data_IF_592307782174
#
_entry.id   IF_592307782174
#
_cell.length_a   1.000
_cell.length_b   1.000
_cell.length_c   1.000
_cell.angle_alpha   90.00
_cell.angle_beta   90.00
_cell.angle_gamma   90.00
#
_symmetry.space_group_name_H-M   'P 1'
#
loop_
_entity.id
_entity.type
_entity.pdbx_description
1 polymer ?
#
# COMPACT_ATOMS: atom_id res chain seq x y z
N UNK A 1 30.33 10.57 5.24
CA UNK A 1 29.16 11.34 4.93
C UNK A 1 28.78 11.30 3.54
N UNK A 2 29.37 11.11 2.14
CA UNK A 2 29.09 10.61 1.12
C UNK A 2 27.87 9.34 1.23
N UNK A 3 28.17 8.43 1.94
CA UNK A 3 27.22 7.38 1.51
C UNK A 3 26.17 7.32 2.59
N UNK A 4 25.56 8.17 3.36
CA UNK A 4 24.84 8.67 4.13
C UNK A 4 23.56 9.20 3.04
N UNK A 5 23.96 9.89 2.87
CA UNK A 5 23.50 10.93 1.71
C UNK A 5 22.40 10.06 0.27
N UNK A 6 23.41 9.21 -0.07
CA UNK A 6 22.94 8.58 -0.74
C UNK A 6 22.19 7.45 -0.20
N UNK A 7 22.24 6.67 1.19
CA UNK A 7 21.42 5.92 1.55
C UNK A 7 20.13 6.57 2.18
N UNK A 8 20.43 7.93 2.37
CA UNK A 8 18.79 8.09 2.75
C UNK A 8 18.49 8.72 1.94
N UNK A 9 18.44 9.07 0.39
CA UNK A 9 18.01 9.64 -0.85
C UNK A 9 17.06 8.12 -1.08
N UNK A 10 18.34 7.19 -1.45
CA UNK A 10 17.05 6.20 -1.58
C UNK A 10 16.29 4.91 -0.92
N UNK A 11 16.22 5.36 0.63
CA UNK A 11 15.59 4.90 1.54
C UNK A 11 14.05 5.50 0.97
N UNK A 12 14.24 7.07 1.29
CA UNK A 12 13.15 8.05 0.86
C UNK A 12 12.20 7.75 -0.24
N UNK A 13 12.80 6.87 -1.25
CA UNK A 13 12.62 7.49 -3.00
C UNK A 13 11.91 5.56 -2.69
N UNK A 14 12.53 4.92 -2.13
CA UNK A 14 11.81 3.37 -1.75
C UNK A 14 10.71 3.60 -0.83
N UNK A 15 10.64 4.10 -0.02
CA UNK A 15 9.52 4.22 0.99
C UNK A 15 8.39 4.95 0.12
N UNK A 16 8.74 6.27 0.12
CA UNK A 16 7.51 6.82 -0.93
C UNK A 16 6.92 5.53 -1.81
N UNK A 17 7.56 5.57 -2.80
CA UNK A 17 7.03 4.97 -3.75
C UNK A 17 6.19 3.56 -3.44
N UNK A 18 7.05 2.80 -2.59
CA UNK A 18 6.24 1.40 -1.72
C UNK A 18 4.76 1.96 -1.13
N UNK A 19 4.24 3.35 -0.48
CA UNK A 19 3.89 3.64 0.28
C UNK A 19 2.51 4.58 -0.91
N UNK A 20 3.01 4.54 -2.07
CA UNK A 20 2.10 4.91 -2.95
C UNK A 20 1.16 3.95 -3.43
N UNK A 21 1.96 2.75 -4.13
CA UNK A 21 1.68 1.83 -4.70
C UNK A 21 0.64 0.82 -3.39
N UNK A 22 1.02 0.82 -2.19
CA UNK A 22 0.60 0.10 -1.07
C UNK A 22 -0.91 0.96 -1.36
N UNK A 23 -1.40 1.93 -1.06
CA UNK A 23 -1.72 3.54 -0.86
C UNK A 23 -2.92 2.84 -2.00
N UNK A 24 -2.55 2.67 -3.00
CA UNK A 24 -3.72 2.61 -4.35
C UNK A 24 -4.14 1.22 -4.24
N UNK A 25 -3.66 0.23 -4.24
CA UNK A 25 -3.57 -1.27 -4.16
C UNK A 25 -4.66 -1.28 -2.84
N UNK A 26 -4.55 -0.71 -1.39
CA UNK A 26 -4.88 -0.92 -0.43
C UNK A 26 -6.77 -0.10 -0.58
N UNK A 27 -6.25 0.82 -1.78
CA UNK A 27 -7.78 1.92 -1.82
C UNK A 27 -8.91 1.16 -2.37
N UNK A 28 -8.02 0.48 -3.86
CA UNK A 28 -8.88 -0.24 -4.93
C UNK A 28 -9.70 -1.82 -3.69
N UNK A 29 -8.65 -2.25 -2.74
CA UNK A 29 -9.54 -3.86 -2.21
C UNK A 29 -10.23 -3.06 -1.15
N UNK A 30 -10.01 -2.12 -0.15
CA UNK A 30 -10.88 -1.63 0.53
C UNK A 30 -12.32 -0.95 0.00
N UNK A 31 -12.07 -0.30 -1.49
CA UNK A 31 -13.53 0.40 -1.85
C UNK A 31 -14.33 -0.89 -2.28
N UNK A 32 -13.76 -1.35 -3.28
CA UNK A 32 -14.61 -2.29 -3.88
C UNK A 32 -15.06 -3.35 -3.52
N UNK A 33 -14.33 -4.11 -2.37
CA UNK A 33 -14.65 -4.94 -1.58
C UNK A 33 -14.51 -6.45 -2.77
N UNK A 34 -15.22 -7.24 -2.13
CA UNK A 34 -15.61 -8.88 -2.69
C UNK A 34 -14.19 -9.70 -3.35
N UNK A 35 -14.88 -10.30 -4.57
CA UNK A 35 -13.42 -10.73 -5.41
C UNK A 35 -11.81 -10.40 -5.01
N UNK A 36 -12.20 -8.83 -5.92
CA UNK A 36 -10.65 -8.26 -5.57
C UNK A 36 -10.29 -8.46 -4.57
N UNK A 37 -10.81 -7.77 -3.87
CA UNK A 37 -10.34 -8.10 -2.35
C UNK A 37 -9.53 -9.43 -1.60
N UNK A 38 -10.41 -9.98 -1.89
CA UNK A 38 -9.93 -11.89 -1.42
C UNK A 38 -8.45 -11.86 -2.48
N UNK A 39 -8.93 -11.67 -3.73
CA UNK A 39 -7.56 -11.80 -4.67
C UNK A 39 -6.10 -11.12 -4.06
N UNK A 40 -6.30 -9.74 -4.05
CA UNK A 40 -5.36 -8.86 -3.18
C UNK A 40 -4.87 -9.47 -2.13
N UNK A 41 -5.28 -9.82 -1.12
CA UNK A 41 -5.36 -9.83 -0.09
C UNK A 41 -4.83 -11.72 0.30
N UNK A 42 -4.86 -12.60 -0.96
CA UNK A 42 -4.09 -13.71 -1.17
C UNK A 42 -3.16 -13.33 -1.73
N UNK A 43 -2.56 -12.84 -2.33
CA UNK A 43 -1.27 -12.43 -2.95
C UNK A 43 -0.67 -11.87 -1.58
N UNK A 44 -0.98 -11.01 -1.00
CA UNK A 44 -0.34 -10.53 0.02
C UNK A 44 0.06 -11.66 1.40
N UNK A 45 -0.93 -12.16 1.75
CA UNK A 45 -0.59 -13.36 2.31
C UNK A 45 0.49 -14.38 2.21
N UNK A 46 0.14 -14.58 0.57
CA UNK A 46 1.51 -15.64 0.09
C UNK A 46 2.88 -14.75 -0.13
N UNK A 47 3.04 -13.52 0.36
CA UNK A 47 4.10 -12.58 0.36
C UNK A 47 4.90 -12.59 1.74
N UNK A 48 3.20 -12.82 2.83
CA UNK A 48 3.90 -12.80 4.17
C UNK A 48 4.28 -14.04 4.70
N UNK A 49 3.77 -15.33 4.38
CA UNK A 49 3.86 -16.53 4.40
C UNK A 49 5.95 -17.12 4.09
N UNK A 50 6.59 -15.98 3.45
CA UNK A 50 7.83 -16.05 3.56
C UNK A 50 8.53 -15.45 4.77
N UNK A 51 9.49 -15.76 5.31
CA UNK A 51 10.50 -14.71 5.96
C UNK A 51 10.19 -13.64 5.14
N UNK A 52 10.62 -12.34 5.34
CA UNK A 52 10.87 -11.25 4.87
C UNK A 52 12.63 -11.27 4.22
N UNK A 53 13.13 -11.13 4.89
CA UNK A 53 15.00 -11.25 4.89
C UNK A 53 15.27 -12.35 3.74
N UNK A 54 14.55 -13.96 3.47
CA UNK A 54 14.54 -14.74 2.97
C UNK A 54 14.12 -14.41 1.12
N UNK A 55 13.00 -13.78 1.46
CA UNK A 55 11.94 -13.26 0.75
C UNK A 55 13.06 -12.19 -0.36
N UNK A 56 13.58 -11.30 0.10
CA UNK A 56 14.52 -10.06 -0.29
C UNK A 56 15.44 -10.82 -0.60
N UNK A 57 16.27 -11.65 -0.15
CA UNK A 57 17.63 -12.30 -0.69
C UNK A 57 16.67 -12.89 -2.05
N UNK A 58 15.91 -13.51 -2.01
CA UNK A 58 15.66 -14.58 -3.19
C UNK A 58 15.32 -13.65 -4.63
N UNK A 59 14.87 -12.51 -4.37
CA UNK A 59 14.01 -11.56 -5.22
C UNK A 59 15.67 -11.07 -5.97
N UNK A 60 16.72 -10.40 -4.57
CA UNK A 60 17.56 -9.96 -5.42
C UNK A 60 18.70 -10.68 -6.41
N UNK A 61 18.68 -12.26 -5.62
CA UNK A 61 19.28 -13.41 -6.40
C UNK A 61 18.84 -13.33 -7.97
N UNK A 62 17.42 -13.16 -8.10
CA UNK A 62 16.69 -13.33 -9.71
C UNK A 62 17.02 -12.47 -10.09
N UNK A 63 16.70 -10.85 -9.91
CA UNK A 63 16.78 -9.35 -10.52
C UNK A 63 18.32 -9.33 -10.80
N UNK A 64 19.24 -9.95 -10.21
CA UNK A 64 20.96 -9.53 -9.61
C UNK A 64 21.18 -8.23 -8.64
N UNK A 65 22.53 -8.01 -8.56
CA UNK A 65 23.10 -7.85 -7.62
C UNK A 65 22.98 -5.93 -7.80
N UNK A 66 22.14 -5.72 -7.52
CA UNK A 66 22.02 -4.11 -8.08
C UNK A 66 21.38 -3.16 -6.94
N UNK A 67 21.92 -2.18 -6.67
CA UNK A 67 21.40 -1.31 -5.35
C UNK A 67 19.64 -0.96 -5.39
N UNK A 68 19.55 -0.63 -6.91
CA UNK A 68 18.14 -0.08 -7.75
C UNK A 68 17.23 -1.65 -7.25
N UNK A 69 17.83 -3.18 -7.47
CA UNK A 69 17.03 -4.32 -7.30
C UNK A 69 16.93 -4.77 -5.84
N UNK A 70 18.16 -4.28 -5.21
CA UNK A 70 17.41 -4.54 -3.76
C UNK A 70 16.54 -3.42 -2.87
N UNK A 71 16.67 -2.19 -3.91
CA UNK A 71 15.56 -1.46 -3.50
C UNK A 71 14.15 -2.14 -3.70
N UNK A 72 13.77 -2.24 -4.82
CA UNK A 72 12.34 -2.98 -5.70
C UNK A 72 12.31 -4.20 -4.61
N UNK A 73 13.13 -5.06 -4.11
CA UNK A 73 12.69 -5.98 -3.39
C UNK A 73 12.44 -5.87 -2.19
N UNK A 74 13.14 -4.83 -1.53
CA UNK A 74 12.43 -4.35 -0.36
C UNK A 74 11.18 -3.66 -0.16
N UNK A 75 10.87 -2.62 -1.39
CA UNK A 75 9.65 -2.06 -1.87
C UNK A 75 8.55 -3.34 -1.47
N UNK A 76 8.83 -4.50 -2.46
CA UNK A 76 7.87 -5.64 -2.60
C UNK A 76 7.66 -6.26 -1.30
N UNK A 77 8.50 -6.60 -0.67
CA UNK A 77 8.17 -7.19 0.81
C UNK A 77 7.81 -6.59 1.85
N UNK A 78 7.54 -4.94 1.61
CA UNK A 78 6.87 -4.53 2.45
C UNK A 78 5.53 -4.21 2.48
N UNK A 79 5.37 -4.23 0.82
CA UNK A 79 3.56 -4.17 0.16
C UNK A 79 2.76 -4.77 1.07
N UNK A 80 2.81 -5.79 1.49
CA UNK A 80 1.52 -6.22 2.31
C UNK A 80 1.28 -5.52 4.09
N UNK A 81 2.03 -5.01 4.58
CA UNK A 81 2.05 -3.96 5.21
C UNK A 81 1.15 -2.65 5.09
N UNK A 82 1.46 -1.95 3.75
CA UNK A 82 1.12 -0.05 3.89
C UNK A 82 -0.47 -0.88 2.70
N UNK A 83 -0.30 -2.25 2.28
CA UNK A 83 -1.88 -2.31 1.80
C UNK A 83 -2.90 -2.90 2.30
N UNK A 84 -2.82 -3.58 4.17
CA UNK A 84 -3.27 -3.62 4.50
C UNK A 84 -3.57 -2.62 5.82
N UNK A 85 -2.97 -1.78 5.74
CA UNK A 85 -3.16 -0.73 6.78
C UNK A 85 -3.97 0.23 5.94
N UNK A 86 -3.80 0.87 4.34
CA UNK A 86 -4.42 1.10 3.69
C UNK A 86 -5.85 0.63 3.44
N UNK A 87 -6.14 -0.55 3.83
CA UNK A 87 -7.17 -1.40 3.43
C UNK A 87 -8.43 -0.94 4.87
N UNK A 88 -7.81 -1.46 6.08
CA UNK A 88 -8.38 -1.17 7.09
C UNK A 88 -8.72 0.16 7.75
N UNK A 89 -7.78 1.00 7.22
CA UNK A 89 -8.66 2.63 6.74
C UNK A 89 -9.29 2.75 6.48
N UNK A 90 -9.74 2.30 4.81
CA UNK A 90 -10.66 2.28 3.95
C UNK A 90 -11.54 1.92 4.38
N UNK A 91 -12.10 0.37 5.02
CA UNK A 91 -13.04 -0.05 5.79
C UNK A 91 -13.54 0.88 6.67
N UNK A 92 -12.90 1.23 7.58
CA UNK A 92 -13.28 2.53 8.62
C UNK A 92 -14.03 3.54 7.90
N UNK A 93 -13.20 4.03 7.46
CA UNK A 93 -13.76 5.11 6.88
C UNK A 93 -15.29 5.12 5.65
N UNK A 94 -15.20 4.08 5.05
CA UNK A 94 -16.32 3.97 4.64
C UNK A 94 -18.13 3.89 5.30
N UNK A 95 -17.46 3.11 6.57
CA UNK A 95 -18.32 2.88 7.55
C UNK A 95 -19.17 4.28 8.17
N UNK A 96 -18.62 5.38 7.70
CA UNK A 96 -18.90 6.77 8.19
C UNK A 96 -20.16 7.36 8.02
N UNK A 97 -20.81 8.08 8.64
CA UNK A 97 -21.93 8.52 8.83
C UNK A 97 -21.69 9.92 7.32
N UNK A 98 -20.87 10.31 7.31
CA UNK A 98 -20.61 11.12 6.29
C UNK A 98 -20.23 10.98 4.76
N UNK A 99 -19.95 9.33 4.86
CA UNK A 99 -19.51 8.97 3.46
C UNK A 99 -21.29 8.37 3.12
N UNK A 100 -22.02 7.91 4.21
CA UNK A 100 -23.18 7.51 3.61
C UNK A 100 -24.24 8.72 3.33
N UNK A 101 -24.00 9.90 3.41
CA UNK A 101 -24.80 10.91 3.67
C UNK A 101 -24.16 11.44 2.14
N UNK A 102 -23.36 11.44 1.72
CA UNK A 102 -22.48 11.58 0.44
C UNK A 102 -22.65 11.24 -0.66
N UNK A 103 -23.02 9.60 -0.18
CA UNK A 103 -23.99 8.61 -1.27
C UNK A 103 -25.33 9.06 -1.34
N UNK A 104 -25.87 9.12 -0.34
CA UNK A 104 -27.48 9.41 -0.42
C UNK A 104 -27.69 10.83 -1.81
N UNK A 105 -27.11 11.78 -1.31
CA UNK A 105 -26.83 13.03 -2.48
C UNK A 105 -26.22 12.38 -3.50
N UNK A 106 -26.21 11.36 -3.92
CA UNK A 106 -25.58 10.77 -5.41
C UNK A 106 -24.34 11.14 -6.12
N UNK A 107 -23.82 11.32 -4.89
CA UNK A 107 -22.08 10.82 -5.25
C UNK A 107 -21.28 9.74 -5.66
N UNK A 108 -21.01 9.74 -6.88
CA UNK A 108 -20.84 8.76 -7.73
C UNK A 108 -19.67 8.23 -7.06
N UNK A 109 -19.02 6.68 -7.81
CA UNK A 109 -18.24 5.75 -6.36
C UNK A 109 -16.98 6.16 -6.43
N UNK A 110 -16.26 6.80 -7.77
CA UNK A 110 -15.26 7.37 -8.27
C UNK A 110 -15.14 8.23 -7.36
N UNK A 111 -16.00 9.17 -7.47
CA UNK A 111 -15.79 11.05 -6.42
C UNK A 111 -15.97 10.50 -4.83
N UNK A 112 -16.64 9.94 -4.43
CA UNK A 112 -16.57 9.41 -3.03
C UNK A 112 -15.00 8.60 -2.36
N UNK A 113 -14.96 7.67 -3.72
CA UNK A 113 -13.40 7.06 -3.17
C UNK A 113 -12.59 8.20 -3.19
N UNK A 114 -12.01 8.77 -4.04
CA UNK A 114 -10.94 10.15 -4.14
C UNK A 114 -11.01 11.54 -3.56
N UNK A 115 -12.46 11.52 -3.59
CA UNK A 115 -12.39 13.01 -2.25
C UNK A 115 -12.75 12.66 -1.28
N UNK A 116 -13.60 12.17 -1.09
CA UNK A 116 -14.24 12.12 0.55
C UNK A 116 -13.27 10.60 0.88
N UNK A 117 -12.84 9.37 0.52
CA UNK A 117 -12.11 8.24 1.54
C UNK A 117 -10.63 8.40 0.98
N UNK A 118 -10.44 8.75 0.11
CA UNK A 118 -8.94 8.58 -0.05
C UNK A 118 -7.84 9.66 1.14
N UNK A 119 -8.60 11.09 0.73
CA UNK A 119 -7.94 12.44 1.74
C UNK A 119 -7.92 11.54 3.57
N UNK A 120 -8.59 11.39 3.62
CA UNK A 120 -9.28 10.75 4.98
C UNK A 120 -8.56 9.87 5.38
N UNK A 121 -8.43 8.59 4.39
CA UNK A 121 -7.62 7.44 5.01
C UNK A 121 -6.05 7.45 4.94
N UNK A 122 -5.91 8.89 4.81
CA UNK A 122 -4.09 8.99 4.51
C UNK A 122 -3.77 9.47 5.70
N UNK A 123 -4.94 10.37 6.88
CA UNK A 123 -4.50 10.34 8.27
C UNK A 123 -3.47 9.22 9.16
N UNK A 124 -4.27 8.06 9.20
CA UNK A 124 -3.38 7.05 9.89
C UNK A 124 -2.44 6.44 9.32
N UNK A 125 -2.10 6.72 7.78
CA UNK A 125 -1.03 6.50 7.05
C UNK A 125 0.24 7.43 7.50
N UNK A 126 -0.22 8.57 8.09
CA UNK A 126 1.09 9.91 8.52
C UNK A 126 1.78 9.86 9.69
N UNK A 127 0.47 9.21 10.46
CA UNK A 127 0.58 8.86 12.24
C UNK A 127 1.77 7.60 12.60
#
# INVERSE_FOLDING_TARGET
IYGSRFSLFVGCVVVAGALVVGIIVGLLAGFFGGWFDTLVMRVMDIILAFPSLLLALALVAILGPSLTNAMIAIAIVQQPHYVRLTRAAVMAEKQRDYVTAARVVGASPLRLMVVTILPNSLSPLIV
#
